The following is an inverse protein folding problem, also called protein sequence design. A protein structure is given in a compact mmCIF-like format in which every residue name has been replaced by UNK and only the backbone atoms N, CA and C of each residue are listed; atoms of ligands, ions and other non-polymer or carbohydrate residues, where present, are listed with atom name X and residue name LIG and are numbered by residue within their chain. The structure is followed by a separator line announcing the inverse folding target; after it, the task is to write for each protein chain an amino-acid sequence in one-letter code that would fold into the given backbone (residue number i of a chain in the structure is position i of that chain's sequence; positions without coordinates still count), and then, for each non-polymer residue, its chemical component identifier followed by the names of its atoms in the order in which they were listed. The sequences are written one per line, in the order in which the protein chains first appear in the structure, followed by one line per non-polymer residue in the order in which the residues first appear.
data_IF_785675507700
#
_entry.id   IF_785675507700
#
_cell.length_a   1.000
_cell.length_b   1.000
_cell.length_c   1.000
_cell.angle_alpha   90.00
_cell.angle_beta   90.00
_cell.angle_gamma   90.00
#
_symmetry.space_group_name_H-M   'P 1'
#
loop_
_entity.id
_entity.type
_entity.pdbx_description
1 polymer ?
#
# COMPACT_ATOMS: atom_id res chain seq x y z
N UNK A 1 46.19 -15.62 84.53
CA UNK A 1 46.82 -16.24 83.47
C UNK A 1 45.58 -16.76 82.85
N UNK A 2 44.18 -16.49 82.02
CA UNK A 2 43.38 -16.62 81.49
C UNK A 2 43.88 -16.99 79.91
N UNK A 3 42.93 -18.21 79.67
CA UNK A 3 43.27 -18.96 78.28
C UNK A 3 42.41 -18.51 77.39
N UNK A 4 42.61 -18.17 76.06
CA UNK A 4 42.45 -17.67 74.92
C UNK A 4 41.31 -18.93 73.78
N UNK A 5 39.73 -18.43 73.68
CA UNK A 5 39.55 -19.76 72.62
C UNK A 5 39.12 -18.95 71.45
N UNK A 6 39.50 -19.61 70.37
CA UNK A 6 39.45 -19.08 68.93
C UNK A 6 38.39 -18.59 68.34
N UNK A 7 37.98 -17.60 67.70
CA UNK A 7 36.91 -17.18 66.68
C UNK A 7 36.61 -17.66 65.62
N UNK A 8 35.45 -18.35 65.11
CA UNK A 8 35.16 -18.93 64.37
C UNK A 8 34.73 -17.59 63.21
N UNK A 9 35.20 -18.09 61.70
CA UNK A 9 35.59 -17.17 60.55
C UNK A 9 34.22 -17.30 60.22
N UNK A 10 33.26 -16.79 59.84
CA UNK A 10 32.22 -16.76 58.68
C UNK A 10 32.37 -16.46 57.42
N UNK A 11 32.45 -17.16 56.29
CA UNK A 11 32.63 -16.36 55.07
C UNK A 11 31.75 -16.49 54.42
N UNK A 12 30.95 -15.07 54.33
CA UNK A 12 30.19 -14.46 53.49
C UNK A 12 30.16 -15.17 52.20
N UNK A 13 29.48 -15.93 51.38
CA UNK A 13 29.31 -15.96 50.04
C UNK A 13 28.46 -14.93 49.58
N UNK A 14 28.84 -14.11 48.22
CA UNK A 14 28.33 -13.30 47.52
C UNK A 14 27.63 -13.09 46.34
N UNK A 15 26.34 -14.18 46.36
CA UNK A 15 25.75 -14.41 45.22
C UNK A 15 25.71 -13.29 44.17
N UNK A 16 26.09 -12.47 43.22
CA UNK A 16 26.21 -11.73 42.10
C UNK A 16 25.11 -11.92 40.78
N UNK A 17 23.49 -11.33 41.35
CA UNK A 17 22.83 -11.36 40.81
C UNK A 17 22.98 -11.37 38.94
N UNK A 18 23.16 -11.31 38.21
CA UNK A 18 23.24 -10.97 36.88
C UNK A 18 21.60 -10.65 36.08
N UNK A 19 21.32 -9.52 36.46
CA UNK A 19 19.72 -8.85 36.18
C UNK A 19 19.77 -9.37 34.80
N UNK A 20 18.98 -10.34 33.79
CA UNK A 20 18.90 -10.27 32.67
C UNK A 20 17.61 -9.05 32.29
N UNK A 21 18.31 -7.85 31.59
CA UNK A 21 17.73 -6.80 31.55
C UNK A 21 16.66 -7.23 30.32
N UNK A 22 15.36 -6.97 30.27
CA UNK A 22 14.22 -7.75 29.15
C UNK A 22 14.93 -6.35 27.90
N UNK A 23 14.85 -6.86 27.37
CA UNK A 23 15.01 -6.54 25.85
C UNK A 23 13.81 -5.09 25.75
N UNK A 24 13.98 -4.03 25.80
CA UNK A 24 12.72 -2.99 25.68
C UNK A 24 12.22 -3.33 24.38
N UNK A 25 11.49 -3.59 23.66
CA UNK A 25 10.76 -3.19 22.59
C UNK A 25 11.02 -1.61 22.39
N UNK A 26 11.87 -0.86 21.94
CA UNK A 26 12.05 0.19 21.45
C UNK A 26 10.54 0.59 20.72
N UNK A 27 9.25 1.50 21.47
CA UNK A 27 8.32 1.71 20.74
C UNK A 27 9.03 2.89 20.24
N UNK A 28 8.47 2.27 18.44
CA UNK A 28 8.89 3.34 17.16
C UNK A 28 8.33 4.38 17.42
N UNK A 29 9.22 5.80 16.68
CA UNK A 29 8.58 6.68 16.44
C UNK A 29 7.64 6.88 15.90
N UNK A 30 6.06 7.48 16.33
CA UNK A 30 4.98 7.51 15.73
C UNK A 30 4.70 8.06 14.51
N UNK A 31 5.82 9.12 13.59
CA UNK A 31 5.87 9.82 12.74
C UNK A 31 6.76 9.33 11.51
N UNK A 32 6.47 8.10 11.49
CA UNK A 32 6.98 7.05 9.85
C UNK A 32 6.45 7.97 8.89
N UNK A 33 7.29 8.60 7.75
CA UNK A 33 6.50 9.20 6.77
C UNK A 33 5.48 8.06 6.11
N UNK A 34 3.74 8.36 5.25
CA UNK A 34 3.65 7.28 4.73
C UNK A 34 3.54 7.92 3.81
N UNK A 35 4.19 7.15 2.73
CA UNK A 35 3.54 7.14 1.16
C UNK A 35 2.10 6.43 0.81
N UNK A 36 0.97 6.95 0.27
CA UNK A 36 -0.27 6.72 0.04
C UNK A 36 -0.25 6.07 -1.33
N UNK A 37 -0.19 4.96 -1.32
CA UNK A 37 -0.48 3.87 -2.40
C UNK A 37 -1.99 3.70 -3.25
N UNK A 38 -2.74 4.56 -2.16
CA UNK A 38 -4.54 4.34 -2.53
C UNK A 38 -5.20 5.43 -2.24
N UNK A 39 -5.39 6.20 -3.03
CA UNK A 39 -6.21 7.33 -2.88
C UNK A 39 -6.87 7.46 -4.18
N UNK A 40 -8.40 7.79 -3.54
CA UNK A 40 -9.58 8.31 -4.77
C UNK A 40 -9.84 9.88 -4.74
N UNK A 41 -10.01 10.52 -5.85
CA UNK A 41 -11.11 11.80 -5.70
C UNK A 41 -11.56 11.65 -6.78
N UNK A 42 -12.74 11.58 -6.88
CA UNK A 42 -13.73 10.87 -7.75
C UNK A 42 -14.74 12.26 -7.84
N UNK A 43 -15.79 12.62 -8.44
CA UNK A 43 -16.74 13.71 -8.90
C UNK A 43 -17.75 13.61 -7.58
N UNK A 44 -17.53 12.56 -6.88
CA UNK A 44 -18.56 12.57 -5.72
C UNK A 44 -17.98 13.51 -4.76
N UNK A 45 -16.81 13.97 -4.43
CA UNK A 45 -16.26 14.68 -3.24
C UNK A 45 -15.89 15.98 -3.74
N UNK A 46 -16.09 16.02 -4.58
CA UNK A 46 -15.57 17.70 -5.10
C UNK A 46 -16.28 18.57 -4.90
N UNK A 47 -17.79 18.56 -4.23
CA UNK A 47 -18.41 19.54 -3.32
C UNK A 47 -18.07 19.54 -1.90
N UNK A 48 -17.32 18.69 -1.20
CA UNK A 48 -17.32 18.60 -0.15
C UNK A 48 -15.76 18.66 0.37
N UNK A 49 -15.05 18.51 -0.48
CA UNK A 49 -13.90 18.24 -0.44
C UNK A 49 -12.87 19.28 -1.57
N UNK A 50 -12.65 20.40 -1.74
CA UNK A 50 -11.97 21.21 -2.72
C UNK A 50 -10.57 20.56 -2.84
N UNK A 51 -9.55 20.64 -3.55
CA UNK A 51 -8.15 20.42 -3.42
C UNK A 51 -7.73 20.60 -2.09
N UNK A 52 -8.02 21.75 -1.98
CA UNK A 52 -6.88 22.52 -0.54
C UNK A 52 -7.29 21.92 0.84
N UNK A 53 -8.80 21.29 0.53
CA UNK A 53 -8.85 20.36 1.81
C UNK A 53 -8.24 19.29 2.11
N UNK A 54 -9.07 18.94 0.74
CA UNK A 54 -7.63 16.91 0.34
C UNK A 54 -6.23 17.53 1.03
N UNK A 55 -5.56 18.45 0.27
CA UNK A 55 -3.97 18.61 0.80
C UNK A 55 -3.81 18.59 2.55
N UNK A 56 -4.71 19.60 2.82
CA UNK A 56 -4.85 19.79 4.53
C UNK A 56 -5.07 18.37 5.04
N UNK A 57 -5.79 17.65 4.29
CA UNK A 57 -5.80 16.01 5.18
C UNK A 57 -4.86 14.96 5.46
N UNK A 58 -4.34 15.36 3.95
CA UNK A 58 -3.40 14.36 3.51
C UNK A 58 -1.46 15.16 4.26
N UNK A 59 -1.99 16.22 4.68
CA UNK A 59 -0.93 17.16 5.76
C UNK A 59 -0.87 16.52 7.09
N UNK A 60 -2.29 16.96 7.80
CA UNK A 60 -3.13 15.81 9.06
C UNK A 60 -2.73 14.69 9.06
N UNK A 61 -2.60 14.06 8.48
CA UNK A 61 -2.39 12.75 8.35
C UNK A 61 -0.90 12.04 7.93
N UNK A 62 -0.14 13.45 7.90
CA UNK A 62 1.40 12.89 7.86
C UNK A 62 1.92 12.13 6.34
N UNK A 63 0.40 12.54 5.38
CA UNK A 63 0.85 11.70 4.08
C UNK A 63 2.00 12.46 3.24
N UNK A 64 3.08 12.14 2.69
CA UNK A 64 3.96 12.94 2.33
C UNK A 64 3.76 12.99 0.54
N UNK A 65 3.63 11.35 0.48
CA UNK A 65 3.30 11.40 -1.51
C UNK A 65 1.85 10.44 -1.52
N UNK A 66 1.12 10.52 -2.42
CA UNK A 66 -0.03 9.90 -2.82
C UNK A 66 0.18 9.14 -4.15
N UNK A 67 -0.13 7.88 -4.20
CA UNK A 67 -0.89 7.64 -5.81
C UNK A 67 -2.85 8.05 -5.82
N UNK A 68 -2.69 8.64 -6.58
CA UNK A 68 -4.22 9.51 -6.90
C UNK A 68 -4.90 9.10 -7.75
N UNK A 69 -5.91 8.32 -8.02
CA UNK A 69 -6.63 7.96 -9.23
C UNK A 69 -8.17 8.54 -9.19
N UNK A 70 -8.82 8.77 -9.64
CA UNK A 70 -10.44 9.41 -9.67
C UNK A 70 -11.18 9.03 -11.14
N UNK A 71 -12.77 9.10 -10.71
CA UNK A 71 -13.32 8.72 -12.03
C UNK A 71 -14.51 10.10 -11.74
N UNK A 72 -13.97 10.91 -12.84
CA UNK A 72 -13.41 10.88 -14.18
C UNK A 72 -12.15 10.95 -13.60
N UNK A 73 -11.28 11.33 -14.62
CA UNK A 73 -9.90 11.26 -14.18
C UNK A 73 -9.43 13.09 -13.91
N UNK A 74 -10.38 13.64 -14.24
CA UNK A 74 -10.28 15.11 -13.97
C UNK A 74 -9.96 15.36 -12.51
N UNK A 75 -10.01 14.91 -11.42
CA UNK A 75 -9.78 14.93 -9.98
C UNK A 75 -8.35 14.94 -9.75
N UNK A 76 -7.62 13.44 -10.60
CA UNK A 76 -6.68 13.45 -10.36
C UNK A 76 -5.73 14.41 -11.07
N UNK A 77 -5.90 14.86 -12.49
CA UNK A 77 -5.26 15.95 -12.72
C UNK A 77 -4.97 17.67 -12.33
N UNK A 78 -6.34 17.68 -11.61
CA UNK A 78 -6.70 18.48 -10.49
C UNK A 78 -5.72 19.07 -9.17
N UNK A 79 -5.45 17.54 -8.33
CA UNK A 79 -4.48 17.78 -7.75
C UNK A 79 -3.15 17.65 -8.05
N UNK A 80 -3.02 16.67 -8.80
CA UNK A 80 -1.43 16.71 -9.95
C UNK A 80 -1.24 18.53 -10.04
N UNK A 81 -1.74 18.95 -10.49
CA UNK A 81 -2.12 20.25 -11.13
C UNK A 81 -1.59 21.68 -10.00
N UNK A 82 -2.30 20.90 -8.42
CA UNK A 82 -2.07 21.62 -7.60
C UNK A 82 -0.49 20.99 -6.43
N UNK A 83 -0.23 19.92 -6.68
CA UNK A 83 0.88 19.64 -6.38
C UNK A 83 1.25 18.63 -6.65
N UNK A 84 2.33 18.94 -7.46
CA UNK A 84 3.14 17.65 -8.64
C UNK A 84 3.63 16.71 -7.91
N UNK A 85 4.67 17.21 -6.44
CA UNK A 85 5.67 16.26 -5.76
C UNK A 85 4.47 15.45 -4.88
N UNK A 86 3.49 15.68 -4.14
CA UNK A 86 2.83 15.30 -3.52
C UNK A 86 2.29 14.55 -4.52
N UNK A 87 1.58 14.48 -5.87
CA UNK A 87 0.63 13.36 -6.47
C UNK A 87 1.12 12.77 -7.44
N UNK A 88 1.16 11.50 -7.26
CA UNK A 88 1.49 10.32 -8.47
C UNK A 88 0.11 10.31 -9.12
N UNK A 89 -0.07 10.53 -10.26
CA UNK A 89 -1.03 10.35 -10.88
C UNK A 89 -1.49 8.30 -11.36
N UNK A 90 -2.41 7.82 -11.41
CA UNK A 90 -2.82 6.44 -11.41
C UNK A 90 -3.95 7.02 -12.55
N UNK A 91 -4.10 6.69 -13.67
CA UNK A 91 -5.29 6.71 -14.77
C UNK A 91 -6.55 5.65 -14.58
N UNK A 92 -7.61 5.81 -13.73
CA UNK A 92 -8.96 4.99 -14.04
C UNK A 92 -9.00 4.74 -14.93
N UNK A 93 -9.37 3.68 -15.89
CA UNK A 93 -10.05 3.61 -16.98
C UNK A 93 -11.69 3.52 -16.85
N UNK A 94 -11.84 4.71 -16.09
CA UNK A 94 -13.21 4.99 -15.23
C UNK A 94 -13.82 6.49 -16.06
N UNK A 95 -14.56 6.99 -17.16
CA UNK A 95 -15.60 7.83 -17.62
C UNK A 95 -16.22 8.11 -16.39
N UNK A 96 -17.44 7.30 -16.03
CA UNK A 96 -17.97 7.26 -14.95
C UNK A 96 -17.69 6.03 -14.30
N UNK A 97 -18.72 6.11 -12.88
CA UNK A 97 -18.78 4.86 -12.07
C UNK A 97 -19.75 3.53 -12.04
N UNK A 98 -20.13 3.97 -13.81
CA UNK A 98 -20.83 2.63 -14.29
C UNK A 98 -20.08 1.63 -14.78
N UNK A 99 -18.82 2.37 -15.38
CA UNK A 99 -17.70 1.28 -16.44
C UNK A 99 -16.93 0.59 -15.19
N UNK A 100 -16.81 0.60 -13.90
CA UNK A 100 -16.17 -0.07 -13.29
C UNK A 100 -16.56 -1.52 -13.62
N UNK A 101 -18.20 -1.88 -13.26
CA UNK A 101 -18.76 -3.32 -13.79
C UNK A 101 -18.70 -3.72 -15.33
N UNK A 102 -17.72 -3.25 -15.96
CA UNK A 102 -17.95 -3.86 -17.63
C UNK A 102 -16.75 -3.03 -18.31
N UNK A 103 -15.64 -2.46 -18.00
CA UNK A 103 -14.65 -1.77 -18.68
C UNK A 103 -13.83 -2.42 -19.45
N UNK A 104 -13.49 -4.06 -19.06
CA UNK A 104 -12.95 -5.06 -19.67
C UNK A 104 -13.06 -5.38 -21.12
N UNK A 105 -14.35 -4.97 -21.57
CA UNK A 105 -15.32 -5.47 -22.52
C UNK A 105 -15.47 -4.22 -23.46
N UNK A 106 -15.38 -2.79 -23.00
CA UNK A 106 -15.68 -1.47 -23.68
C UNK A 106 -14.28 -1.00 -24.53
N UNK A 107 -14.22 -1.34 -25.58
CA UNK A 107 -13.79 -0.26 -26.68
C UNK A 107 -13.52 0.96 -26.78
N UNK A 108 -15.04 1.90 -25.70
CA UNK A 108 -14.95 2.84 -25.49
C UNK A 108 -14.27 3.62 -24.14
N UNK A 109 -14.08 2.53 -23.66
CA UNK A 109 -13.37 2.86 -22.46
C UNK A 109 -11.72 3.41 -23.18
N UNK A 110 -11.11 2.07 -24.07
CA UNK A 110 -10.28 2.03 -24.04
C UNK A 110 -9.81 2.90 -25.22
N UNK A 111 -10.40 3.63 -25.88
CA UNK A 111 -10.26 5.28 -26.51
C UNK A 111 -9.72 6.37 -25.65
N UNK A 112 -10.45 5.96 -24.54
CA UNK A 112 -10.61 7.27 -23.24
C UNK A 112 -9.09 7.21 -22.77
N UNK A 113 -9.02 5.89 -22.07
CA UNK A 113 -7.29 5.35 -21.86
C UNK A 113 -6.29 6.32 -23.05
N UNK A 114 -6.73 5.77 -24.22
CA UNK A 114 -5.50 6.01 -25.07
C UNK A 114 -5.53 7.89 -25.49
N UNK A 115 -6.87 7.99 -25.08
CA UNK A 115 -6.84 10.00 -25.56
C UNK A 115 -6.37 10.66 -24.09
N UNK A 116 -6.49 9.82 -22.86
CA UNK A 116 -5.91 10.50 -21.64
C UNK A 116 -4.20 10.32 -21.79
N UNK A 117 -3.84 9.06 -21.89
CA UNK A 117 -2.14 8.92 -22.16
C UNK A 117 -1.92 9.67 -23.45
N UNK A 118 -2.68 9.96 -24.76
CA UNK A 118 -1.61 10.84 -25.49
C UNK A 118 -1.97 12.08 -24.82
N UNK A 119 -2.99 12.48 -24.33
CA UNK A 119 -3.00 14.49 -24.18
C UNK A 119 -2.40 14.82 -22.89
N UNK A 120 -2.14 14.03 -21.65
CA UNK A 120 -1.30 14.15 -20.55
C UNK A 120 0.16 12.78 -20.34
N UNK A 121 0.86 13.00 -21.56
CA UNK A 121 2.23 12.34 -22.20
C UNK A 121 2.90 12.81 -20.84
N UNK A 122 3.29 11.15 -20.39
CA UNK A 122 4.86 11.14 -18.67
C UNK A 122 4.05 11.62 -17.91
N UNK A 123 2.59 11.88 -17.46
CA UNK A 123 2.17 12.82 -16.26
C UNK A 123 1.57 11.22 -15.60
N UNK A 124 1.30 10.36 -15.90
CA UNK A 124 0.64 9.13 -15.59
C UNK A 124 1.40 7.87 -15.45
N UNK A 125 1.54 7.49 -13.74
CA UNK A 125 3.04 6.01 -13.50
C UNK A 125 2.11 4.83 -13.43
N UNK A 126 0.69 5.23 -13.57
CA UNK A 126 -0.36 3.43 -14.15
C UNK A 126 -1.48 4.11 -14.26
N UNK A 127 -2.33 2.28 -14.69
CA UNK A 127 -3.51 2.61 -15.18
C UNK A 127 -4.23 1.81 -14.01
N UNK A 128 -5.48 2.64 -13.49
CA UNK A 128 -6.04 1.95 -12.36
C UNK A 128 -6.07 2.87 -11.38
N UNK A 129 -6.64 2.40 -10.33
CA UNK A 129 -6.99 0.96 -9.65
C UNK A 129 -8.36 0.98 -10.61
N UNK A 130 -8.10 -0.66 -11.05
CA UNK A 130 -9.42 -1.12 -11.97
C UNK A 130 -9.40 -2.28 -11.28
N UNK A 131 -11.02 -2.91 -11.96
CA UNK A 131 -11.70 -3.87 -10.90
C UNK A 131 -11.55 -5.01 -12.43
N UNK A 132 -10.80 -5.85 -11.87
CA UNK A 132 -10.64 -7.02 -12.82
C UNK A 132 -10.51 -8.33 -11.79
N UNK A 133 -11.47 -8.90 -12.50
CA UNK A 133 -11.57 -11.10 -12.36
C UNK A 133 -11.34 -11.95 -13.17
N UNK A 134 -10.69 -13.26 -12.40
CA UNK A 134 -10.70 -14.17 -13.28
C UNK A 134 -11.28 -14.54 -14.39
N UNK A 135 -10.88 -15.16 -14.98
CA UNK A 135 -11.48 -15.08 -16.75
C UNK A 135 -12.04 -13.83 -17.50
N UNK A 136 -11.89 -12.24 -16.84
CA UNK A 136 -12.04 -11.85 -17.60
C UNK A 136 -10.91 -11.07 -18.34
N UNK A 137 -9.63 -11.45 -18.03
CA UNK A 137 -8.32 -11.15 -18.86
C UNK A 137 -7.99 -10.81 -20.11
N UNK A 138 -8.79 -12.22 -20.63
CA UNK A 138 -8.87 -12.23 -22.12
C UNK A 138 -9.35 -11.45 -22.93
N UNK A 139 -10.10 -10.81 -22.81
CA UNK A 139 -10.24 -9.87 -23.56
C UNK A 139 -9.80 -8.80 -24.66
N UNK A 140 -9.95 -8.15 -25.58
CA UNK A 140 -8.88 -7.51 -26.54
C UNK A 140 -8.94 -6.00 -25.21
N UNK A 141 -9.67 -5.72 -24.53
CA UNK A 141 -9.69 -4.54 -23.97
C UNK A 141 -8.35 -4.38 -23.28
N UNK A 142 -8.31 -5.51 -22.25
CA UNK A 142 -7.72 -5.96 -21.23
C UNK A 142 -6.10 -6.16 -21.99
N UNK A 143 -5.84 -6.70 -22.94
CA UNK A 143 -4.84 -6.73 -24.01
C UNK A 143 -4.54 -5.56 -24.20
N UNK A 144 -4.96 -4.65 -25.05
CA UNK A 144 -5.16 -3.55 -25.46
C UNK A 144 -4.28 -2.35 -24.22
N UNK A 145 -4.62 -3.10 -23.01
CA UNK A 145 -4.45 -2.02 -21.76
C UNK A 145 -3.01 -2.59 -21.00
N UNK A 146 -2.65 -3.65 -21.21
CA UNK A 146 -1.20 -4.57 -20.62
C UNK A 146 -0.64 -3.89 -22.02
N UNK A 147 -0.75 -4.01 -23.09
CA UNK A 147 0.63 -3.12 -24.23
C UNK A 147 0.57 -1.77 -23.77
N UNK A 148 -0.57 -1.45 -23.68
CA UNK A 148 -0.28 0.41 -23.71
C UNK A 148 0.89 0.79 -21.87
N UNK A 149 0.40 -0.05 -20.95
CA UNK A 149 1.50 -0.28 -19.81
C UNK A 149 2.61 -0.74 -20.07
N UNK A 150 2.99 -1.55 -20.80
CA UNK A 150 4.60 -1.55 -21.78
C UNK A 150 5.28 -0.64 -21.89
N UNK A 151 4.50 -0.38 -23.33
CA UNK A 151 4.65 0.61 -24.03
C UNK A 151 5.04 2.01 -23.74
N UNK A 152 4.24 2.43 -22.57
CA UNK A 152 4.81 3.67 -21.45
C UNK A 152 5.49 3.24 -20.06
N UNK A 153 5.71 2.35 -20.40
CA UNK A 153 6.45 1.97 -18.87
C UNK A 153 5.76 2.13 -17.47
N UNK A 154 4.54 1.63 -16.83
CA UNK A 154 3.83 2.34 -16.35
C UNK A 154 2.92 0.79 -15.36
N UNK A 155 2.93 0.92 -14.49
CA UNK A 155 2.32 0.24 -13.48
C UNK A 155 0.85 -0.07 -13.63
N UNK A 156 0.23 -1.05 -13.69
CA UNK A 156 -0.79 -2.05 -13.56
C UNK A 156 -1.44 -1.26 -11.95
N UNK A 157 -2.79 -0.94 -11.73
CA UNK A 157 -3.23 -0.89 -10.59
C UNK A 157 -4.81 -1.75 -10.44
N UNK A 158 -4.51 -3.17 -9.95
CA UNK A 158 -5.23 -4.00 -9.88
C UNK A 158 -6.21 -4.35 -9.13
N UNK A 159 -7.69 -3.81 -9.07
CA UNK A 159 -8.30 -4.83 -8.10
C UNK A 159 -8.42 -6.05 -8.43
N UNK A 160 -8.46 -7.45 -8.26
CA UNK A 160 -8.27 -8.46 -8.42
C UNK A 160 -8.35 -9.50 -7.21
N UNK A 161 -9.01 -10.97 -7.78
CA UNK A 161 -8.72 -12.03 -7.31
C UNK A 161 -7.33 -12.71 -7.97
N UNK A 162 -6.78 -13.53 -6.94
CA UNK A 162 -5.67 -14.22 -7.22
C UNK A 162 -5.92 -15.04 -8.83
N UNK A 163 -6.14 -14.95 -9.33
CA UNK A 163 -6.58 -15.53 -10.41
C UNK A 163 -6.30 -15.26 -11.70
N UNK A 164 -6.73 -13.39 -11.57
CA UNK A 164 -6.56 -12.36 -12.76
C UNK A 164 -5.16 -11.57 -12.23
N UNK A 165 -4.67 -11.68 -11.35
CA UNK A 165 -3.44 -11.53 -10.87
C UNK A 165 -2.25 -12.72 -11.69
N UNK A 166 -2.93 -13.86 -11.66
CA UNK A 166 -1.74 -14.83 -12.53
C UNK A 166 -1.97 -15.22 -13.95
N UNK A 167 -3.35 -14.76 -14.55
CA UNK A 167 -3.69 -14.15 -15.81
C UNK A 167 -3.09 -13.34 -16.07
N UNK A 168 -3.15 -11.85 -15.89
CA UNK A 168 -2.46 -11.03 -16.06
C UNK A 168 -0.85 -11.11 -16.58
N UNK A 169 -0.16 -12.05 -15.23
CA UNK A 169 1.35 -12.31 -15.79
C UNK A 169 1.63 -13.56 -16.71
N UNK A 170 0.16 -14.33 -17.10
CA UNK A 170 0.24 -15.14 -18.58
C UNK A 170 0.55 -14.61 -19.69
N UNK A 171 -0.62 -13.45 -19.81
CA UNK A 171 -0.66 -12.46 -21.27
C UNK A 171 0.71 -11.82 -21.09
N UNK A 172 1.64 -11.31 -20.30
CA UNK A 172 2.88 -10.73 -20.22
C UNK A 172 3.79 -10.90 -19.16
N UNK A 173 4.42 -11.61 -19.09
CA UNK A 173 5.49 -12.05 -18.02
C UNK A 173 6.31 -10.73 -17.27
N UNK A 174 6.44 -9.89 -18.37
CA UNK A 174 7.45 -8.32 -17.90
C UNK A 174 6.29 -7.28 -16.92
N UNK A 175 4.60 -7.53 -17.04
CA UNK A 175 4.11 -6.38 -16.28
C UNK A 175 4.04 -6.15 -15.08
N UNK A 176 4.22 -4.38 -14.61
CA UNK A 176 4.07 -4.07 -13.20
C UNK A 176 3.26 -4.27 -12.96
N UNK A 177 3.10 -4.75 -11.57
CA UNK A 177 1.25 -4.84 -11.27
C UNK A 177 1.59 -4.26 -9.74
N UNK A 178 0.43 -3.62 -9.29
CA UNK A 178 0.43 -3.42 -7.76
C UNK A 178 -1.13 -4.02 -7.69
N UNK A 179 -1.06 -4.87 -7.19
CA UNK A 179 -2.07 -5.90 -6.33
C UNK A 179 -3.11 -5.29 -5.62
N UNK A 180 -4.01 -4.55 -5.51
CA UNK A 180 -4.76 -3.61 -4.63
C UNK A 180 -5.06 -4.66 -3.30
N UNK A 181 -5.54 -4.40 -1.88
CA UNK A 181 -6.07 -4.70 -1.00
C UNK A 181 -5.56 -5.77 -1.26
N UNK A 182 -4.00 -6.39 -1.39
CA UNK A 182 -4.18 -8.07 -1.36
C UNK A 182 -4.79 -8.83 -2.03
N UNK A 183 -5.97 -8.31 -2.83
CA UNK A 183 -6.53 -9.51 -3.51
C UNK A 183 -8.18 -8.87 -2.62
N UNK A 184 -8.63 -7.91 -1.58
CA UNK A 184 -9.81 -8.04 -0.94
C UNK A 184 -9.65 -9.05 0.11
N UNK A 185 -9.49 -10.27 0.40
CA UNK A 185 -9.39 -11.49 0.69
C UNK A 185 -8.50 -12.45 1.41
N UNK A 186 -7.38 -12.15 0.14
CA UNK A 186 -6.64 -13.07 0.23
C UNK A 186 -5.70 -12.97 1.30
N UNK A 187 -5.17 -14.52 1.93
CA UNK A 187 -4.65 -14.40 3.46
C UNK A 187 -2.95 -14.15 3.25
N UNK A 188 -2.27 -13.97 4.09
CA UNK A 188 -0.50 -14.13 4.06
C UNK A 188 0.20 -15.82 3.11
N UNK A 189 -0.75 -16.38 2.84
CA UNK A 189 -0.12 -17.29 2.83
C UNK A 189 -0.26 -17.28 1.15
N UNK A 190 -1.53 -16.93 0.42
CA UNK A 190 -1.51 -16.86 -0.73
C UNK A 190 -0.81 -15.76 -1.24
N UNK A 191 -0.98 -14.79 -0.63
CA UNK A 191 -0.03 -13.16 -0.88
C UNK A 191 1.53 -13.91 -1.49
N UNK A 192 1.88 -14.50 -0.50
CA UNK A 192 3.27 -14.84 -0.13
C UNK A 192 3.63 -15.70 -1.09
N UNK A 193 2.69 -16.67 -1.98
CA UNK A 193 2.93 -17.59 -3.11
C UNK A 193 2.88 -16.96 -4.18
N UNK A 194 2.23 -16.05 -4.60
CA UNK A 194 2.29 -15.31 -5.75
C UNK A 194 3.11 -14.59 -5.68
N UNK A 195 3.65 -13.45 -4.66
CA UNK A 195 5.38 -12.59 -4.54
C UNK A 195 6.13 -13.50 -4.88
N UNK A 196 6.47 -14.90 -4.69
CA UNK A 196 7.59 -15.49 -4.80
C UNK A 196 7.66 -15.77 -6.28
N UNK A 197 6.67 -16.13 -6.75
CA UNK A 197 6.13 -16.59 -8.23
C UNK A 197 6.73 -15.40 -9.19
N UNK A 198 6.02 -14.58 -9.04
CA UNK A 198 5.90 -12.87 -9.90
C UNK A 198 6.94 -12.04 -9.17
N UNK A 199 7.88 -11.71 -9.86
CA UNK A 199 8.92 -10.93 -9.53
C UNK A 199 8.80 -8.89 -9.47
N UNK A 200 7.89 -9.08 -10.49
CA UNK A 200 7.18 -7.55 -10.94
C UNK A 200 5.49 -7.73 -9.79
N UNK A 201 5.39 -7.61 -8.91
CA UNK A 201 4.34 -8.23 -8.34
C UNK A 201 4.40 -6.83 -6.81
N UNK A 202 3.19 -5.85 -7.03
CA UNK A 202 3.43 -5.01 -5.59
C UNK A 202 2.37 -5.52 -5.15
N UNK A 203 1.89 -5.30 -3.74
CA UNK A 203 1.09 -5.60 -2.62
C UNK A 203 0.55 -4.26 -1.92
N UNK A 204 -0.85 -3.63 -2.47
CA UNK A 204 -1.26 -2.42 -1.49
C UNK A 204 -2.06 -3.17 -0.45
N UNK A 205 -1.84 -2.71 0.64
CA UNK A 205 -2.69 -2.85 1.89
C UNK A 205 -3.71 -2.13 2.34
N UNK A 206 -4.06 -1.28 1.27
CA UNK A 206 -5.23 -0.36 1.38
C UNK A 206 -6.55 -1.16 2.11
N UNK A 207 -7.37 -0.50 3.09
CA UNK A 207 -8.48 -1.55 3.76
C UNK A 207 -8.30 -2.60 4.11
N UNK A 208 -7.23 -3.36 4.45
CA UNK A 208 -6.46 -4.30 4.94
C UNK A 208 -6.13 -4.49 6.42
N UNK A 209 -6.28 -3.30 7.11
CA UNK A 209 -5.75 -2.86 8.29
C UNK A 209 -6.55 -3.94 9.38
N UNK A 210 -8.03 -4.50 9.56
CA UNK A 210 -8.23 -5.32 10.09
C UNK A 210 -8.17 -6.70 10.39
N UNK A 211 -7.29 -6.61 8.89
CA UNK A 211 -6.78 -8.47 8.69
C UNK A 211 -5.45 -8.23 8.58
N UNK A 212 -4.58 -7.06 8.26
CA UNK A 212 -3.25 -7.17 8.76
C UNK A 212 -3.07 -7.25 9.96
N UNK A 213 -3.74 -6.43 11.14
CA UNK A 213 -3.64 -6.49 12.20
C UNK A 213 -5.04 -6.06 13.20
N UNK A 214 -5.39 -7.24 13.54
CA UNK A 214 -6.93 -7.57 13.88
C UNK A 214 -6.93 -7.03 15.51
N UNK A 215 -7.73 -6.26 15.98
CA UNK A 215 -7.57 -5.69 17.19
C UNK A 215 -6.33 -4.56 17.30
N UNK A 216 -5.49 -4.59 16.57
CA UNK A 216 -4.51 -3.31 16.08
C UNK A 216 -3.21 -4.15 16.72
N UNK A 217 -3.32 -5.76 17.10
CA UNK A 217 -2.46 -6.53 17.05
C UNK A 217 -1.43 -7.26 15.41
N UNK A 218 -0.66 -7.05 14.85
CA UNK A 218 -0.07 -7.49 13.81
C UNK A 218 -0.31 -9.11 13.68
N UNK A 219 -1.01 -9.67 12.69
CA UNK A 219 -1.19 -11.06 12.57
C UNK A 219 0.24 -11.60 12.29
N UNK A 220 0.44 -12.67 12.70
CA UNK A 220 1.23 -13.81 12.99
C UNK A 220 1.70 -14.15 11.22
N UNK A 221 1.67 -14.21 10.91
CA UNK A 221 1.04 -14.93 9.34
C UNK A 221 1.35 -13.30 8.42
N UNK A 222 0.60 -12.22 8.76
CA UNK A 222 1.16 -11.49 8.25
C UNK A 222 2.32 -10.65 8.23
N UNK A 223 2.61 -10.91 9.66
CA UNK A 223 4.36 -10.37 9.90
C UNK A 223 5.24 -11.56 9.15
N UNK A 224 4.94 -12.74 9.22
CA UNK A 224 5.98 -13.93 8.16
C UNK A 224 6.13 -13.02 7.13
N UNK A 225 5.11 -12.93 6.34
CA UNK A 225 5.18 -12.67 4.90
C UNK A 225 6.08 -10.94 4.11
N UNK A 226 5.66 -10.04 5.37
CA UNK A 226 5.90 -8.80 5.33
C UNK A 226 7.88 -9.35 5.92
N UNK A 227 7.75 -9.88 6.46
CA UNK A 227 9.74 -10.17 6.75
C UNK A 227 10.09 -10.92 5.48
N UNK A 228 9.66 -11.79 4.53
CA UNK A 228 10.49 -12.25 3.60
C UNK A 228 10.24 -11.65 2.61
N UNK A 229 9.14 -10.54 2.45
CA UNK A 229 9.13 -10.01 1.12
C UNK A 229 9.36 -8.17 1.40
N UNK A 230 10.01 -7.83 2.23
CA UNK A 230 9.82 -6.50 3.08
C UNK A 230 9.99 -5.50 1.69
N UNK A 231 10.16 -5.47 0.63
CA UNK A 231 10.20 -4.82 -0.40
C UNK A 231 9.62 -4.71 -1.94
N UNK A 232 8.39 -5.27 -1.00
CA UNK A 232 7.03 -5.86 -2.56
C UNK A 232 5.32 -5.34 -1.47
N UNK A 233 6.02 -4.44 -0.51
CA UNK A 233 4.53 -3.74 0.36
C UNK A 233 4.46 -2.23 -0.25
N UNK A 234 3.32 -2.06 0.27
CA UNK A 234 3.07 -0.85 0.09
C UNK A 234 1.56 -0.44 0.93
N UNK A 235 1.98 0.66 1.70
CA UNK A 235 0.87 1.10 2.46
C UNK A 235 -0.05 2.13 2.27
N UNK A 236 -1.30 1.76 1.84
CA UNK A 236 -2.38 2.83 1.69
C UNK A 236 -3.79 3.49 2.37
N UNK A 237 -4.41 3.75 1.96
CA UNK A 237 -5.56 3.83 2.54
C UNK A 237 -7.01 3.22 2.04
N UNK A 238 -7.29 4.00 0.75
CA UNK A 238 -8.12 3.64 -0.07
C UNK A 238 -9.60 4.96 0.02
N UNK A 239 -9.19 6.08 0.00
CA UNK A 239 -10.40 6.62 0.38
C UNK A 239 -11.85 6.98 -1.13
N UNK A 240 -12.28 5.57 -1.58
CA UNK A 240 -13.38 4.91 -2.70
C UNK A 240 -14.53 5.71 -1.96
N UNK A 241 -14.65 6.47 -0.93
CA UNK A 241 -16.35 7.15 -0.81
C UNK A 241 -15.75 8.75 -0.23
N UNK A 242 -16.83 9.55 0.07
CA UNK A 242 -16.75 10.97 0.16
C UNK A 242 -16.14 10.20 1.85
N UNK A 243 -16.75 10.40 2.35
CA UNK A 243 -16.78 10.04 4.13
C UNK A 243 -15.16 8.86 4.72
N UNK A 244 -14.34 8.42 3.91
CA UNK A 244 -13.42 8.17 3.65
C UNK A 244 -12.46 9.11 3.85
N UNK A 245 -12.04 10.11 3.49
CA UNK A 245 -11.40 11.07 3.16
C UNK A 245 -11.43 11.95 4.48
N UNK A 246 -12.55 11.79 6.19
CA UNK A 246 -12.30 12.19 7.33
C UNK A 246 -11.64 10.95 8.42
N UNK A 247 -11.75 10.01 7.56
CA UNK A 247 -10.96 8.41 8.30
C UNK A 247 -9.92 8.10 7.64
N UNK A 248 -9.32 8.94 6.96
CA UNK A 248 -7.86 9.13 6.40
C UNK A 248 -7.19 9.40 7.05
N UNK A 249 -6.76 10.08 8.25
CA UNK A 249 -6.12 10.02 9.59
C UNK A 249 -6.22 9.11 10.85
N UNK A 250 -7.27 8.90 10.58
CA UNK A 250 -7.49 7.41 11.69
C UNK A 250 -7.28 5.65 10.92
N UNK A 251 -7.01 5.83 9.75
CA UNK A 251 -6.78 5.42 8.42
C UNK A 251 -5.41 4.65 8.93
N UNK A 252 -4.18 6.20 8.16
CA UNK A 252 -2.86 5.99 8.68
C UNK A 252 -2.66 5.73 10.05
N UNK A 253 -2.82 6.02 11.16
CA UNK A 253 -2.87 5.63 12.53
C UNK A 253 -2.89 3.99 12.64
N UNK A 254 -3.79 3.56 12.20
CA UNK A 254 -3.95 2.54 12.64
C UNK A 254 -2.89 1.41 11.57
N UNK A 255 -2.31 2.35 10.29
CA UNK A 255 -1.30 1.66 9.34
C UNK A 255 -0.06 1.80 10.33
N UNK A 256 0.00 3.28 10.81
CA UNK A 256 1.68 3.03 12.16
C UNK A 256 1.44 2.08 12.98
N UNK A 257 0.54 2.00 13.36
CA UNK A 257 -0.14 0.59 13.98
C UNK A 257 0.81 -0.49 14.45
N UNK A 258 0.27 -0.71 13.28
CA UNK A 258 1.10 -2.28 12.57
C UNK A 258 2.34 -2.35 12.37
N UNK A 259 2.60 -1.19 11.81
CA UNK A 259 4.04 -0.80 11.41
C UNK A 259 4.85 -1.32 12.52
N UNK A 260 4.38 -0.32 13.55
CA UNK A 260 5.47 -0.44 14.78
C UNK A 260 5.72 -1.41 15.48
N UNK A 261 5.12 -2.79 15.08
CA UNK A 261 5.31 -3.93 15.63
C UNK A 261 6.70 -4.91 14.62
N UNK A 262 7.15 -3.93 13.49
CA UNK A 262 7.68 -4.83 12.69
C UNK A 262 8.83 -4.00 13.06
N UNK A 263 10.50 -5.24 12.65
CA UNK A 263 11.73 -4.00 12.43
C UNK A 263 11.59 -3.12 11.90
N UNK A 264 12.42 -1.70 12.36
CA UNK A 264 12.65 -0.39 11.50
C UNK A 264 12.60 -0.39 10.01
N UNK A 265 13.98 -1.01 9.59
CA UNK A 265 14.01 -0.92 7.84
C UNK A 265 12.91 -1.88 7.04
N UNK A 266 12.20 -2.65 7.82
CA UNK A 266 10.93 -3.02 6.76
C UNK A 266 9.68 -2.29 7.32
N UNK A 267 9.49 -1.63 8.37
CA UNK A 267 8.65 -0.50 8.50
C UNK A 267 8.90 0.08 8.07
N UNK A 268 9.42 0.86 7.48
CA UNK A 268 9.63 2.42 6.93
C UNK A 268 9.80 1.94 5.17
N UNK A 269 10.12 0.77 5.07
CA UNK A 269 9.82 0.37 3.72
C UNK A 269 8.50 0.08 3.18
N UNK A 270 7.97 -0.37 4.08
CA UNK A 270 6.48 -0.56 3.60
C UNK A 270 5.76 0.58 3.76
N UNK A 271 5.99 1.71 4.56
CA UNK A 271 5.39 2.69 5.17
C UNK A 271 5.68 3.72 3.27
N UNK A 272 6.82 4.18 3.08
CA UNK A 272 7.38 4.92 2.13
C UNK A 272 8.22 4.12 0.71
N UNK A 273 9.55 3.76 1.56
CA UNK A 273 10.73 3.34 0.86
C UNK A 273 10.55 2.93 0.02
N UNK A 274 9.39 1.74 -0.16
CA UNK A 274 9.32 1.12 -1.45
C UNK A 274 8.40 1.82 -2.51
N UNK A 275 7.64 2.86 -2.31
CA UNK A 275 6.72 3.69 -3.22
C UNK A 275 7.58 4.60 -3.74
N UNK A 276 8.52 5.14 -2.62
CA UNK A 276 9.51 6.09 -3.09
C UNK A 276 10.31 5.48 -4.64
N UNK A 277 10.88 4.41 -3.77
CA UNK A 277 12.00 3.71 -5.38
C UNK A 277 11.25 3.03 -6.01
N UNK A 278 9.61 3.20 -6.34
CA UNK A 278 8.81 2.74 -7.95
C UNK A 278 8.72 3.86 -8.59
N UNK A 279 8.18 5.25 -7.93
CA UNK A 279 7.59 6.62 -8.22
C UNK A 279 9.06 7.46 -7.81
N UNK A 280 9.87 7.85 -8.11
CA UNK A 280 10.49 8.54 -7.60
C UNK A 280 10.48 9.95 -8.27
#
# INVERSE_FOLDING_TARGET
MPSRMPARRLACLALTLVALVPASLRAQSPDVPIFDTHIHYSSGDWIEYPPERILSILDKAGVKRALVSSTPDDGTLTLYARDPRRVVPILRPYRTRADMGHWWQDPAVLAYVQERLQKNRGVYRGIGEFHLFGGQTGTFVVKRITELALQEDIYLHAHSDELAIVELFTIEPRLKVIWAHAGMSSGPQAVGALLDRYPNLWVDLAIRNGDVAPGGQLDPGWRAVFLRHPDRFLAGTDTWMTSRWEALPGSVTEVRGYLSQLPRDVAEKIAFRNAERLFP
#
